data_IF_902013494954
#
_entry.id   IF_902013494954
#
_cell.length_a   1.000
_cell.length_b   1.000
_cell.length_c   1.000
_cell.angle_alpha   90.00
_cell.angle_beta   90.00
_cell.angle_gamma   90.00
#
_symmetry.space_group_name_H-M   'P 1'
#
loop_
_entity.id
_entity.type
_entity.pdbx_description
1 polymer ?
#
# COMPACT_ATOMS: atom_id res chain seq x y z
N UNK A 1 18.07 22.17 -18.02
CA UNK A 1 17.96 20.38 -17.44
C UNK A 1 16.43 20.14 -16.94
N UNK A 2 15.84 20.94 -15.53
CA UNK A 2 15.08 21.04 -15.06
C UNK A 2 13.98 22.22 -15.11
N UNK A 3 12.64 21.63 -15.54
CA UNK A 3 11.70 22.54 -15.65
C UNK A 3 11.35 23.27 -14.60
N UNK A 4 11.16 23.13 -13.10
CA UNK A 4 11.23 23.14 -12.03
C UNK A 4 12.23 23.18 -11.09
N UNK A 5 12.44 24.47 -10.26
CA UNK A 5 13.29 24.30 -9.11
C UNK A 5 13.39 24.07 -7.87
N UNK A 6 11.76 24.24 -7.95
CA UNK A 6 10.76 24.16 -6.17
C UNK A 6 10.60 22.98 -5.84
N UNK A 7 11.58 22.38 -4.85
CA UNK A 7 11.00 20.85 -4.51
C UNK A 7 9.80 21.12 -3.36
N UNK A 8 9.17 20.01 -3.32
CA UNK A 8 7.79 19.91 -2.83
C UNK A 8 8.01 19.17 -1.22
N UNK A 9 7.99 19.82 0.01
CA UNK A 9 8.09 19.69 1.19
C UNK A 9 7.76 18.29 1.49
N UNK A 10 6.76 18.25 1.44
CA UNK A 10 5.97 16.95 2.02
C UNK A 10 5.94 15.49 1.07
N UNK A 11 6.64 16.02 -0.24
CA UNK A 11 7.14 14.61 -0.52
C UNK A 11 8.44 14.15 -0.13
N UNK A 12 9.81 15.07 0.63
CA UNK A 12 10.95 14.54 1.12
C UNK A 12 10.24 14.56 2.25
N UNK A 13 9.31 15.17 2.87
CA UNK A 13 9.30 14.64 4.51
C UNK A 13 8.89 13.45 4.60
N UNK A 14 7.75 12.85 3.53
CA UNK A 14 7.40 11.60 3.84
C UNK A 14 8.82 10.27 3.43
N UNK A 15 9.67 10.69 2.30
CA UNK A 15 10.81 10.04 2.03
C UNK A 15 11.76 9.47 3.18
N UNK A 16 12.07 10.64 3.82
CA UNK A 16 12.85 11.05 4.95
C UNK A 16 12.11 10.12 6.25
N UNK A 17 10.64 10.26 6.46
CA UNK A 17 10.27 9.20 7.20
C UNK A 17 10.47 8.16 6.81
N UNK A 18 9.95 7.52 6.16
CA UNK A 18 9.72 6.09 5.75
C UNK A 18 11.07 5.97 5.94
N UNK A 19 12.53 6.29 5.26
CA UNK A 19 13.79 5.83 5.48
C UNK A 19 13.99 5.43 7.20
N UNK A 20 13.39 6.84 7.97
CA UNK A 20 13.93 6.71 9.38
C UNK A 20 13.13 5.14 9.99
N UNK A 21 11.87 4.88 9.57
CA UNK A 21 11.13 3.50 10.15
C UNK A 21 12.01 2.36 9.58
N UNK A 22 12.83 2.37 8.75
CA UNK A 22 13.09 1.63 7.76
C UNK A 22 14.89 1.07 8.71
N UNK A 23 15.19 2.03 9.23
CA UNK A 23 16.38 2.05 10.16
C UNK A 23 16.50 2.62 11.61
N UNK A 24 16.14 1.40 12.42
CA UNK A 24 16.28 1.33 13.99
C UNK A 24 17.46 2.62 14.59
N UNK A 25 17.17 3.06 14.79
CA UNK A 25 18.04 4.12 15.73
C UNK A 25 18.53 5.68 15.23
N UNK A 26 18.11 5.44 14.11
CA UNK A 26 17.94 6.78 12.79
C UNK A 26 17.45 7.73 13.23
N UNK A 27 18.05 9.01 13.36
CA UNK A 27 17.46 10.04 13.24
C UNK A 27 17.73 11.43 12.25
N UNK A 28 16.57 11.64 11.34
CA UNK A 28 16.56 12.66 10.50
C UNK A 28 15.82 13.73 10.86
N UNK A 29 16.63 14.87 10.35
CA UNK A 29 15.87 16.04 10.85
C UNK A 29 15.89 16.63 9.62
N UNK A 30 14.62 17.37 9.02
CA UNK A 30 14.65 17.97 7.90
C UNK A 30 13.84 19.24 8.41
N UNK A 31 14.72 20.60 7.75
CA UNK A 31 14.52 21.59 7.80
C UNK A 31 13.95 22.63 6.25
N UNK A 32 13.00 23.28 6.49
CA UNK A 32 12.81 24.15 5.34
C UNK A 32 12.58 25.65 5.66
N UNK A 33 13.49 26.36 5.00
CA UNK A 33 14.19 27.88 5.00
C UNK A 33 12.97 28.74 4.39
N UNK A 34 12.43 28.18 3.37
CA UNK A 34 11.18 28.79 1.95
C UNK A 34 10.29 28.92 3.11
N UNK A 35 10.29 29.38 4.12
CA UNK A 35 8.66 29.79 4.83
C UNK A 35 8.47 30.72 5.03
N UNK A 36 7.09 31.25 4.56
CA UNK A 36 6.85 32.78 5.13
C UNK A 36 6.69 32.76 6.61
N UNK A 37 6.56 33.85 7.34
CA UNK A 37 6.09 34.14 8.47
C UNK A 37 4.74 33.51 9.15
N UNK A 38 3.83 33.33 8.32
CA UNK A 38 2.25 33.91 8.72
C UNK A 38 2.05 32.36 7.86
N UNK A 39 2.87 31.33 7.32
CA UNK A 39 3.12 30.17 6.75
C UNK A 39 2.31 29.22 8.15
N UNK A 40 1.41 28.30 7.83
CA UNK A 40 1.18 27.26 8.99
C UNK A 40 2.17 26.18 9.27
N UNK A 41 3.25 26.25 10.12
CA UNK A 41 4.25 24.72 9.96
C UNK A 41 4.25 23.61 10.40
N UNK A 42 3.11 23.24 11.60
CA UNK A 42 2.96 22.55 12.62
C UNK A 42 2.61 21.14 11.39
N UNK A 43 2.78 20.17 11.89
CA UNK A 43 2.24 18.84 11.39
C UNK A 43 0.75 18.43 11.94
N UNK A 44 0.35 18.82 12.84
CA UNK A 44 -0.79 19.04 13.33
C UNK A 44 -1.32 20.29 13.86
N UNK A 45 -2.18 21.30 12.61
CA UNK A 45 -3.13 22.05 12.99
C UNK A 45 -3.84 22.07 14.30
N UNK A 46 -4.06 22.60 15.28
CA UNK A 46 -4.76 22.90 15.65
C UNK A 46 -6.49 23.01 15.37
N UNK A 47 -7.29 22.48 15.96
CA UNK A 47 -8.73 23.39 15.46
C UNK A 47 -8.92 24.55 16.11
N UNK A 48 -8.29 24.94 17.37
CA UNK A 48 -8.40 26.21 18.01
C UNK A 48 -7.63 27.06 17.39
N UNK A 49 -8.25 28.22 17.51
CA UNK A 49 -7.77 29.79 16.93
C UNK A 49 -6.25 30.07 18.43
N UNK A 50 -4.82 30.32 17.72
CA UNK A 50 -3.97 30.54 18.63
C UNK A 50 -4.17 31.83 19.73
N UNK A 51 -3.57 31.56 20.36
CA UNK A 51 -3.97 32.32 21.79
C UNK A 51 -3.55 33.97 21.24
N UNK A 52 -4.09 35.17 21.57
CA UNK A 52 -3.55 36.47 21.59
C UNK A 52 -2.09 36.38 22.07
N UNK A 53 -1.26 37.29 21.50
CA UNK A 53 -0.01 37.71 21.43
C UNK A 53 -0.51 39.06 22.43
N UNK A 54 0.50 38.57 23.31
CA UNK A 54 0.78 40.66 24.22
C UNK A 54 1.69 41.15 23.50
N UNK A 55 1.86 42.14 23.74
CA UNK A 55 2.85 43.35 23.23
C UNK A 55 4.06 42.88 23.51
N UNK A 56 4.63 41.79 24.37
CA UNK A 56 5.93 41.88 24.72
C UNK A 56 6.60 40.30 23.90
N UNK A 57 5.18 39.45 23.65
CA UNK A 57 5.57 38.31 22.26
C UNK A 57 5.22 38.97 20.98
N UNK A 58 4.57 39.89 20.58
CA UNK A 58 4.84 40.37 19.28
C UNK A 58 6.20 41.04 19.00
N UNK A 59 6.61 41.87 20.35
CA UNK A 59 8.36 42.54 20.24
C UNK A 59 9.09 41.19 20.31
N UNK A 60 9.13 40.48 20.59
CA UNK A 60 9.91 39.18 20.73
C UNK A 60 9.64 38.28 19.15
N UNK A 61 8.74 38.37 18.45
CA UNK A 61 8.53 37.68 17.49
C UNK A 61 8.78 38.19 16.49
N UNK A 62 8.93 39.81 16.25
CA UNK A 62 9.66 40.95 14.96
C UNK A 62 10.77 41.21 15.03
N UNK A 63 11.94 40.60 16.76
CA UNK A 63 13.16 40.27 16.71
C UNK A 63 14.07 39.12 16.31
N UNK A 64 12.92 37.94 16.43
CA UNK A 64 12.92 36.68 15.96
C UNK A 64 13.73 35.84 14.92
N UNK A 65 14.78 35.03 14.61
CA UNK A 65 15.08 34.77 13.12
C UNK A 65 14.22 34.29 12.22
N UNK A 66 14.35 33.86 11.01
CA UNK A 66 13.62 33.97 10.02
C UNK A 66 13.07 32.57 10.38
N UNK A 67 11.41 32.42 10.64
CA UNK A 67 11.06 31.19 10.60
C UNK A 67 11.05 30.03 9.71
N UNK A 68 11.04 28.63 10.49
CA UNK A 68 11.59 27.45 9.37
C UNK A 68 10.38 26.76 9.86
N UNK A 69 10.29 25.91 8.53
CA UNK A 69 9.59 24.55 9.32
C UNK A 69 10.04 22.83 9.41
N UNK A 70 10.17 22.71 10.70
CA UNK A 70 11.17 21.48 10.85
C UNK A 70 10.53 20.46 11.46
N UNK A 71 11.08 18.94 10.67
CA UNK A 71 10.54 17.81 11.04
C UNK A 71 11.87 16.91 11.61
N UNK A 72 11.39 16.04 12.81
CA UNK A 72 11.98 15.19 13.15
C UNK A 72 11.64 13.65 13.41
N UNK A 73 12.45 13.04 12.47
CA UNK A 73 12.14 11.69 12.17
C UNK A 73 12.83 10.71 13.17
N UNK A 74 12.53 9.59 13.91
CA UNK A 74 13.19 8.99 15.23
C UNK A 74 12.39 7.55 15.36
N UNK A 75 12.60 6.68 15.00
CA UNK A 75 11.32 5.85 15.03
C UNK A 75 12.28 4.46 15.64
N UNK A 76 12.43 4.29 17.17
CA UNK A 76 13.06 2.98 17.73
C UNK A 76 12.69 1.63 17.26
N UNK A 77 10.71 1.81 16.86
CA UNK A 77 10.44 0.32 16.93
C UNK A 77 10.45 -0.48 15.31
N UNK A 78 11.18 0.61 14.30
CA UNK A 78 11.72 0.32 13.33
C UNK A 78 10.07 0.15 12.48
N UNK A 79 10.22 -1.27 11.68
CA UNK A 79 8.82 -1.90 11.10
C UNK A 79 8.04 -1.81 11.57
N UNK A 80 7.45 -1.78 13.10
CA UNK A 80 6.42 -1.81 13.62
C UNK A 80 5.83 -0.37 14.16
N UNK A 81 6.66 0.33 14.28
CA UNK A 81 6.25 1.80 14.01
C UNK A 81 5.71 2.32 12.63
N UNK A 82 6.35 1.79 12.04
CA UNK A 82 5.77 1.80 10.71
C UNK A 82 4.49 1.32 10.46
N UNK A 83 4.01 0.23 10.98
CA UNK A 83 3.16 -0.96 10.59
C UNK A 83 1.86 0.33 10.97
N UNK A 84 2.22 0.35 12.75
CA UNK A 84 1.78 1.11 13.50
C UNK A 84 0.75 3.02 12.45
N UNK A 85 1.70 3.43 11.89
CA UNK A 85 1.56 4.53 10.91
C UNK A 85 0.62 4.31 10.22
N UNK A 86 0.98 3.34 9.19
CA UNK A 86 -0.19 2.85 7.77
C UNK A 86 -1.31 2.31 9.10
N UNK A 87 -1.51 1.84 9.66
CA UNK A 87 -2.92 1.20 10.60
C UNK A 87 -3.11 2.63 11.35
N UNK A 88 -2.63 4.07 11.43
CA UNK A 88 -3.27 5.18 12.33
C UNK A 88 -4.69 5.29 12.07
N UNK A 89 -4.62 5.31 10.62
CA UNK A 89 -6.38 5.78 9.60
C UNK A 89 -7.01 4.30 9.74
N UNK A 90 -6.70 3.32 10.36
CA UNK A 90 -7.13 2.49 9.93
C UNK A 90 -7.66 1.87 11.71
N UNK A 91 -8.74 0.60 10.96
CA UNK A 91 -8.87 0.22 12.65
C UNK A 91 -8.32 -1.07 12.92
N UNK A 92 -7.25 -1.84 13.40
CA UNK A 92 -6.97 -2.76 13.51
C UNK A 92 -7.93 -4.08 14.31
N UNK A 93 -7.67 -5.30 13.72
CA UNK A 93 -8.74 -6.22 14.39
C UNK A 93 -7.79 -7.03 15.09
N UNK A 94 -6.19 -7.21 15.29
CA UNK A 94 -5.57 -7.73 16.38
C UNK A 94 -4.85 -6.81 17.50
N UNK A 95 -4.57 -7.00 18.18
CA UNK A 95 -3.77 -6.37 19.29
C UNK A 95 -2.57 -6.22 19.30
N UNK A 96 -1.83 -7.52 19.28
CA UNK A 96 -0.55 -7.55 18.60
C UNK A 96 0.24 -7.66 17.12
N UNK A 97 1.17 -6.82 17.08
CA UNK A 97 1.98 -6.54 15.52
C UNK A 97 2.61 -7.44 15.67
N UNK A 98 2.92 -8.24 14.36
CA UNK A 98 3.32 -9.79 14.26
C UNK A 98 5.02 -8.86 13.53
N UNK A 99 6.25 -9.08 13.79
CA UNK A 99 7.47 -8.69 14.01
C UNK A 99 8.22 -9.70 14.28
N UNK A 100 9.28 -9.64 13.28
CA UNK A 100 9.96 -10.89 13.37
C UNK A 100 11.27 -10.69 12.36
N UNK A 101 12.75 -10.92 12.79
CA UNK A 101 14.21 -10.64 11.90
C UNK A 101 13.95 -12.22 11.29
N UNK A 102 15.12 -12.49 10.47
CA UNK A 102 15.74 -13.65 10.02
C UNK A 102 16.88 -13.10 9.24
N UNK A 103 18.14 -13.73 9.48
CA UNK A 103 19.04 -14.01 9.06
C UNK A 103 20.10 -15.26 7.87
N UNK A 104 20.62 -15.15 7.04
CA UNK A 104 20.93 -15.41 6.20
C UNK A 104 22.50 -15.13 5.92
N UNK A 105 22.83 -15.89 5.05
CA UNK A 105 24.04 -16.22 4.30
C UNK A 105 23.84 -14.98 3.09
N UNK A 106 24.85 -13.48 3.47
CA UNK A 106 24.48 -12.49 2.33
C UNK A 106 23.08 -11.81 2.42
N UNK A 107 21.94 -12.22 3.06
CA UNK A 107 20.80 -11.65 2.92
C UNK A 107 20.46 -11.48 4.22
N UNK A 108 19.61 -10.60 5.11
CA UNK A 108 18.88 -10.59 6.05
C UNK A 108 16.94 -9.31 5.35
N UNK A 109 16.13 -10.14 6.71
CA UNK A 109 14.90 -9.85 6.32
C UNK A 109 14.39 -9.56 7.84
N UNK A 110 13.79 -8.12 7.65
CA UNK A 110 12.50 -7.81 8.26
C UNK A 110 11.51 -7.23 8.18
N UNK A 111 10.42 -8.11 8.58
CA UNK A 111 9.01 -7.76 8.53
C UNK A 111 8.29 -7.58 10.04
N UNK A 112 7.49 -6.82 9.42
CA UNK A 112 6.25 -6.40 10.48
C UNK A 112 4.81 -6.23 9.50
N UNK A 113 3.80 -6.61 10.31
CA UNK A 113 2.74 -6.90 9.76
C UNK A 113 1.41 -6.53 10.88
N UNK A 114 0.04 -6.55 10.61
CA UNK A 114 -1.08 -6.93 11.41
C UNK A 114 -2.25 -5.93 10.24
N UNK A 115 -3.31 -7.07 10.67
CA UNK A 115 -4.39 -7.09 9.69
C UNK A 115 -5.22 -5.63 10.13
N UNK A 116 -5.90 -4.90 9.76
CA UNK A 116 -7.20 -4.25 10.23
C UNK A 116 -8.62 -4.20 9.50
N UNK A 117 -9.59 -3.52 9.97
CA UNK A 117 -11.24 -3.89 9.43
C UNK A 117 -11.12 -3.65 8.00
N UNK A 118 -10.13 -2.88 7.39
CA UNK A 118 -10.18 -2.30 5.83
C UNK A 118 -10.42 -3.48 4.55
N UNK A 119 -10.85 -3.43 3.51
CA UNK A 119 -10.74 -4.03 2.29
C UNK A 119 -9.42 -3.80 1.33
N UNK A 120 -8.67 -3.02 1.52
CA UNK A 120 -7.61 -2.77 0.72
C UNK A 120 -6.27 -3.58 1.47
N UNK A 121 -5.44 -4.04 0.46
CA UNK A 121 -4.00 -4.42 0.57
C UNK A 121 -2.88 -3.05 0.91
N UNK A 122 -2.33 -3.18 1.72
CA UNK A 122 -0.69 -2.37 2.08
C UNK A 122 0.45 -2.74 2.38
N UNK A 123 0.82 -3.49 1.15
CA UNK A 123 1.92 -4.11 1.48
C UNK A 123 2.60 -3.55 0.68
N UNK A 124 3.74 -3.35 1.39
CA UNK A 124 4.99 -1.81 1.70
C UNK A 124 6.56 -2.76 1.30
N UNK A 125 7.44 -3.03 0.53
CA UNK A 125 8.26 -3.53 0.40
C UNK A 125 9.38 -2.99 -0.46
N UNK A 126 10.41 -3.60 0.28
CA UNK A 126 11.95 -2.76 -0.02
C UNK A 126 13.32 -3.65 0.66
N UNK A 127 14.12 -3.38 -0.62
CA UNK A 127 15.39 -3.63 -0.54
C UNK A 127 16.31 -2.85 -0.47
N UNK A 128 17.08 -3.29 0.62
CA UNK A 128 18.57 -2.28 1.02
C UNK A 128 17.91 -0.53 1.08
N UNK A 129 16.83 -0.66 2.06
CA UNK A 129 15.91 0.62 2.27
C UNK A 129 15.41 0.94 0.79
N UNK A 130 15.90 1.06 -0.04
CA UNK A 130 14.59 1.24 -1.96
C UNK A 130 13.57 0.61 -2.23
N UNK A 131 12.11 1.60 -2.30
CA UNK A 131 10.86 1.05 -2.33
C UNK A 131 10.69 0.06 -3.47
N UNK A 132 10.67 -1.22 -3.50
CA UNK A 132 10.57 -2.67 -4.54
C UNK A 132 8.59 -2.47 -4.85
N UNK A 133 8.09 -0.71 -5.31
CA UNK A 133 6.69 -1.00 -5.60
C UNK A 133 6.36 -1.88 -6.79
N UNK A 134 7.20 -2.26 -7.66
CA UNK A 134 6.65 -3.49 -8.55
C UNK A 134 6.96 -4.91 -7.77
N UNK A 135 7.70 -4.96 -6.80
CA UNK A 135 8.02 -6.44 -6.29
C UNK A 135 8.97 -6.84 -5.83
N UNK A 136 8.70 -8.21 -5.99
CA UNK A 136 10.03 -9.16 -6.89
C UNK A 136 10.22 -10.22 -5.90
N UNK A 137 11.20 -10.59 -5.46
CA UNK A 137 11.35 -12.60 -4.98
C UNK A 137 11.22 -12.64 -3.61
N UNK A 138 11.62 -11.80 -3.34
CA UNK A 138 11.54 -11.45 -1.40
C UNK A 138 9.93 -10.91 -1.46
N UNK A 139 8.79 -9.79 -2.00
CA UNK A 139 7.37 -10.38 -1.74
C UNK A 139 6.77 -11.41 -1.96
N UNK A 140 7.30 -12.38 -3.63
CA UNK A 140 6.43 -13.43 -3.78
C UNK A 140 7.04 -14.59 -2.83
N UNK A 141 8.07 -14.76 -2.26
CA UNK A 141 8.51 -15.26 -1.30
C UNK A 141 7.69 -15.38 0.27
N UNK A 142 7.23 -13.86 0.65
CA UNK A 142 6.31 -13.87 1.62
C UNK A 142 4.86 -13.66 1.65
N UNK A 143 4.64 -13.67 0.28
CA UNK A 143 3.21 -14.19 -0.41
C UNK A 143 2.77 -15.27 -0.46
N UNK A 144 3.51 -16.07 -0.62
CA UNK A 144 3.35 -17.60 -0.83
C UNK A 144 3.40 -18.18 0.66
N UNK A 145 4.34 -18.00 1.51
CA UNK A 145 4.91 -18.55 3.36
C UNK A 145 3.00 -18.28 3.14
N UNK A 146 3.00 -16.76 3.56
CA UNK A 146 1.76 -16.54 4.09
C UNK A 146 0.17 -17.19 3.86
N UNK A 147 0.27 -17.15 2.67
CA UNK A 147 -0.76 -18.34 1.62
C UNK A 147 -0.62 -19.69 2.69
N UNK A 148 0.53 -20.30 2.60
CA UNK A 148 0.28 -21.56 3.12
C UNK A 148 0.11 -21.74 4.49
N UNK A 149 0.68 -20.76 5.50
CA UNK A 149 1.03 -20.69 6.84
C UNK A 149 -1.41 -20.68 7.16
N UNK A 150 -1.61 -19.56 6.70
CA UNK A 150 -2.78 -19.41 7.25
C UNK A 150 -3.93 -20.40 6.55
N UNK A 151 -3.75 -21.09 5.52
CA UNK A 151 -4.49 -22.26 5.09
C UNK A 151 -3.95 -23.40 5.84
N UNK A 152 -2.83 -23.78 6.42
CA UNK A 152 -2.43 -24.89 7.00
C UNK A 152 -3.00 -24.67 8.42
N UNK A 153 -3.17 -23.13 9.33
CA UNK A 153 -3.67 -23.59 10.57
C UNK A 153 -5.18 -23.13 10.49
N UNK A 154 -5.98 -22.59 9.06
CA UNK A 154 -7.09 -22.69 9.19
C UNK A 154 -7.90 -24.38 9.03
N UNK A 155 -6.97 -25.30 8.52
CA UNK A 155 -7.65 -26.60 8.41
C UNK A 155 -6.88 -27.18 9.58
N UNK A 156 -6.28 -27.22 10.28
CA UNK A 156 -5.69 -27.49 11.46
C UNK A 156 -6.30 -27.26 12.97
N UNK A 157 -7.04 -26.25 12.67
CA UNK A 157 -8.16 -25.59 13.72
C UNK A 157 -9.07 -25.88 13.52
N UNK A 158 -9.83 -26.25 12.41
CA UNK A 158 -11.36 -26.38 12.05
C UNK A 158 -12.05 -25.33 11.66
N UNK A 159 -11.26 -23.94 11.19
CA UNK A 159 -11.58 -22.88 10.92
C UNK A 159 -12.47 -22.97 9.39
N UNK A 160 -11.83 -23.44 8.58
CA UNK A 160 -12.11 -23.75 7.52
C UNK A 160 -12.74 -25.51 7.08
N UNK A 161 -13.97 -25.65 7.03
CA UNK A 161 -14.14 -26.92 6.78
C UNK A 161 -13.33 -27.61 5.62
N UNK A 162 -13.21 -29.09 5.53
CA UNK A 162 -12.30 -29.54 4.55
C UNK A 162 -12.87 -29.87 3.33
N UNK A 163 -13.85 -29.62 3.01
CA UNK A 163 -14.90 -28.94 1.64
C UNK A 163 -14.99 -28.41 1.25
N UNK A 164 -14.66 -27.26 2.01
CA UNK A 164 -14.45 -26.08 1.44
C UNK A 164 -13.11 -25.99 0.82
N UNK A 165 -13.55 -24.61 -0.10
CA UNK A 165 -12.48 -24.41 -1.14
C UNK A 165 -11.01 -23.48 -0.08
N UNK A 166 -10.04 -23.89 -0.58
CA UNK A 166 -8.54 -23.20 0.29
C UNK A 166 -8.80 -21.59 -0.33
N UNK A 167 -8.48 -20.88 0.95
CA UNK A 167 -8.15 -19.66 1.06
C UNK A 167 -7.12 -18.57 0.09
N UNK A 168 -7.63 -18.08 -1.03
CA UNK A 168 -6.54 -17.33 -1.74
C UNK A 168 -5.88 -16.38 -1.17
N UNK A 169 -4.66 -16.10 -1.84
CA UNK A 169 -3.75 -15.18 -1.26
C UNK A 169 -4.50 -13.52 -1.30
N UNK A 170 -5.11 -13.26 -2.21
CA UNK A 170 -6.09 -12.32 -1.67
C UNK A 170 -6.82 -12.29 -0.71
N UNK A 171 -7.90 -13.22 -0.22
CA UNK A 171 -8.45 -13.61 0.34
C UNK A 171 -7.57 -12.82 1.84
N UNK A 172 -6.51 -13.04 1.81
CA UNK A 172 -5.66 -13.18 3.67
C UNK A 172 -4.88 -11.92 3.43
N UNK A 173 -5.10 -11.21 2.19
CA UNK A 173 -4.14 -9.78 2.17
C UNK A 173 -5.13 -8.84 2.26
N UNK A 174 -5.95 -8.96 1.86
CA UNK A 174 -7.47 -7.93 2.11
C UNK A 174 -7.20 -7.29 3.79
N UNK A 175 -7.20 -6.43 4.11
CA UNK A 175 -6.83 -5.13 4.99
C UNK A 175 -5.56 -5.79 5.87
N UNK A 176 -4.70 -6.20 5.26
CA UNK A 176 -3.22 -6.38 5.42
C UNK A 176 -2.50 -5.17 5.81
N UNK A 177 -2.15 -4.86 6.60
CA UNK A 177 -0.77 -3.95 6.60
C UNK A 177 0.24 -4.44 6.72
N UNK A 178 1.19 -4.39 5.99
CA UNK A 178 2.84 -5.39 6.07
C UNK A 178 3.58 -4.45 5.25
N UNK A 179 4.99 -4.52 6.08
CA UNK A 179 6.45 -3.95 5.67
C UNK A 179 7.46 -4.78 5.72
N UNK A 180 7.94 -5.22 4.62
CA UNK A 180 8.70 -6.40 4.57
C UNK A 180 10.36 -5.56 4.01
N UNK A 181 11.19 -5.62 4.45
CA UNK A 181 12.34 -4.87 4.54
C UNK A 181 13.44 -5.98 4.13
N UNK A 182 14.24 -6.17 3.34
CA UNK A 182 15.24 -6.87 3.26
C UNK A 182 16.86 -6.09 3.04
N UNK A 183 17.47 -6.85 3.33
CA UNK A 183 19.20 -5.94 3.29
C UNK A 183 20.00 -7.36 2.41
N UNK A 184 20.65 -7.03 1.13
CA UNK A 184 21.02 -8.15 0.21
C UNK A 184 22.17 -7.18 -0.10
N UNK A 185 23.22 -8.49 0.21
CA UNK A 185 24.66 -7.80 0.04
C UNK A 185 25.01 -7.51 -1.69
N UNK A 186 24.39 -8.23 -2.63
CA UNK A 186 24.48 -8.55 -4.01
C UNK A 186 23.11 -7.96 -4.66
N UNK A 187 22.61 -7.94 -4.69
CA UNK A 187 20.82 -7.06 -5.51
C UNK A 187 20.76 -7.15 -6.74
N UNK A 188 20.26 -7.77 -7.19
CA UNK A 188 19.66 -7.82 -8.41
C UNK A 188 18.46 -7.17 -9.11
N UNK A 189 18.18 -6.49 -9.93
CA UNK A 189 16.52 -5.58 -10.36
C UNK A 189 16.33 -5.70 -11.83
N UNK A 190 15.13 -6.02 -12.02
CA UNK A 190 14.84 -6.26 -13.16
C UNK A 190 14.84 -4.67 -13.70
N UNK A 191 15.10 -4.21 -14.58
CA UNK A 191 14.87 -2.79 -15.58
C UNK A 191 16.03 -1.94 -14.74
N UNK A 192 16.07 -0.83 -15.25
CA UNK A 192 16.91 0.39 -14.72
C UNK A 192 16.13 0.88 -13.39
N UNK A 193 14.84 0.87 -12.96
CA UNK A 193 14.72 1.80 -12.35
C UNK A 193 14.80 0.84 -11.00
N UNK A 194 15.44 -0.04 -10.55
CA UNK A 194 15.63 -0.82 -9.42
C UNK A 194 14.19 -0.60 -8.38
N UNK A 195 13.18 -0.96 -9.46
CA UNK A 195 12.00 -1.45 -8.85
C UNK A 195 11.19 -2.82 -8.34
N UNK A 196 12.11 -3.72 -8.79
CA UNK A 196 11.33 -5.49 -8.48
C UNK A 196 12.85 -6.09 -8.39
N UNK A 197 13.02 -6.77 -7.07
CA UNK A 197 14.53 -7.37 -6.62
C UNK A 197 14.29 -8.88 -7.70
N UNK A 198 15.17 -9.41 -8.41
CA UNK A 198 15.14 -10.44 -9.08
C UNK A 198 16.06 -11.42 -8.59
N UNK A 199 17.04 -11.52 -7.10
CA UNK A 199 17.82 -12.29 -6.88
C UNK A 199 16.59 -14.10 -6.32
N UNK A 200 16.73 -14.50 -7.04
CA UNK A 200 16.13 -16.48 -6.98
C UNK A 200 16.32 -16.70 -5.14
N UNK A 201 17.69 -16.37 -4.72
CA UNK A 201 18.15 -17.33 -3.81
C UNK A 201 17.22 -16.52 -2.18
N UNK A 202 16.94 -14.89 -2.45
CA UNK A 202 15.85 -14.25 -1.19
C UNK A 202 14.67 -14.84 -1.42
N UNK A 203 13.80 -15.47 -2.62
CA UNK A 203 12.46 -15.97 -2.49
C UNK A 203 12.60 -16.83 -1.52
N UNK A 204 13.40 -18.00 -1.87
CA UNK A 204 13.39 -18.64 -0.89
C UNK A 204 13.92 -18.89 0.57
N UNK A 205 14.74 -18.02 0.64
CA UNK A 205 15.04 -17.50 2.21
C UNK A 205 14.23 -16.70 3.12
N UNK A 206 13.25 -15.88 2.45
CA UNK A 206 11.95 -15.15 2.85
C UNK A 206 11.25 -16.21 3.12
N UNK A 207 10.55 -16.94 2.23
CA UNK A 207 9.72 -18.18 2.15
C UNK A 207 10.25 -18.87 3.53
N UNK A 208 11.19 -19.26 4.01
CA UNK A 208 11.59 -20.14 4.52
C UNK A 208 11.29 -19.20 6.00
N UNK A 209 11.71 -18.34 6.37
CA UNK A 209 12.20 -17.54 7.97
C UNK A 209 10.31 -16.91 7.72
N UNK A 210 9.63 -16.59 6.96
CA UNK A 210 8.36 -16.74 7.23
C UNK A 210 7.34 -17.75 7.51
N UNK A 211 8.05 -18.82 7.07
CA UNK A 211 6.63 -19.94 7.46
C UNK A 211 6.99 -20.52 9.03
N UNK A 212 8.56 -20.22 9.42
CA UNK A 212 9.06 -20.60 10.85
C UNK A 212 7.76 -19.71 11.58
N UNK A 213 8.51 -18.62 11.54
CA UNK A 213 8.10 -17.04 12.30
C UNK A 213 6.57 -17.38 12.55
N UNK A 214 5.71 -17.23 11.23
CA UNK A 214 4.60 -16.69 11.20
C UNK A 214 3.84 -18.31 11.47
N UNK A 215 4.75 -19.46 11.70
CA UNK A 215 3.60 -20.96 12.25
C UNK A 215 3.42 -20.62 13.73
N UNK A 216 4.69 -20.07 14.10
CA UNK A 216 5.22 -20.08 15.56
C UNK A 216 4.47 -18.79 16.11
N UNK A 217 4.04 -17.33 15.72
CA UNK A 217 3.33 -16.32 16.26
C UNK A 217 1.78 -16.73 16.16
N UNK A 218 1.30 -17.81 14.98
CA UNK A 218 -0.39 -18.13 14.79
C UNK A 218 -0.53 -19.13 15.98
N UNK A 219 0.55 -20.04 16.51
CA UNK A 219 0.04 -21.21 17.55
C UNK A 219 0.63 -20.19 19.03
N UNK A 220 1.10 -19.30 18.97
CA UNK A 220 1.32 -18.58 20.37
C UNK A 220 0.10 -17.57 20.44
N UNK A 221 -0.50 -17.04 19.41
CA UNK A 221 -1.38 -16.11 19.17
C UNK A 221 -3.05 -16.94 19.27
N UNK A 222 -3.20 -17.53 19.60
CA UNK A 222 -4.83 -18.65 19.13
C UNK A 222 -5.98 -17.76 18.79
N UNK A 223 -6.12 -16.63 19.98
CA UNK A 223 -7.37 -15.37 19.81
C UNK A 223 -7.41 -14.51 18.51
N UNK A 224 -5.66 -13.76 18.58
CA UNK A 224 -5.42 -13.22 17.36
C UNK A 224 -5.58 -13.81 16.09
N UNK A 225 -5.18 -15.21 16.17
CA UNK A 225 -4.98 -15.99 14.73
C UNK A 225 -6.28 -16.43 14.23
N UNK A 226 -7.63 -16.68 15.08
CA UNK A 226 -8.68 -16.91 15.42
C UNK A 226 -9.27 -15.65 13.93
N UNK A 227 -9.02 -14.45 15.00
CA UNK A 227 -9.79 -13.18 14.18
C UNK A 227 -9.33 -12.98 12.55
N UNK A 228 -8.25 -13.08 12.44
CA UNK A 228 -7.51 -13.11 11.30
C UNK A 228 -7.96 -13.76 10.79
N UNK A 229 -8.02 -15.41 10.52
CA UNK A 229 -8.58 -16.67 9.83
C UNK A 229 -10.58 -16.28 9.44
N UNK A 230 -10.87 -15.82 10.18
CA UNK A 230 -12.00 -15.29 10.28
C UNK A 230 -12.04 -14.06 9.41
N UNK A 231 -11.44 -13.22 9.35
CA UNK A 231 -11.91 -11.98 8.22
C UNK A 231 -11.09 -12.77 6.88
N UNK A 232 -10.27 -13.75 6.68
CA UNK A 232 -9.89 -14.25 5.55
C UNK A 232 -11.01 -15.57 4.77
N UNK A 233 -11.90 -15.68 5.88
CA UNK A 233 -12.91 -17.05 5.37
C UNK A 233 -13.88 -15.99 4.66
N UNK A 234 -14.34 -14.61 5.73
CA UNK A 234 -15.16 -13.40 5.35
C UNK A 234 -14.82 -13.01 3.57
N UNK A 235 -14.25 -12.60 3.74
CA UNK A 235 -13.69 -12.00 2.22
C UNK A 235 -13.24 -13.39 1.39
N UNK A 236 -13.03 -14.42 1.06
CA UNK A 236 -13.50 -15.59 0.58
C UNK A 236 -14.84 -16.09 -0.16
N UNK A 237 -15.91 -15.49 1.47
CA UNK A 237 -16.93 -15.97 0.92
C UNK A 237 -17.56 -14.65 -0.11
N UNK A 238 -17.24 -13.49 0.26
CA UNK A 238 -17.84 -12.36 -0.23
C UNK A 238 -17.36 -12.75 -1.71
N UNK A 239 -15.86 -12.79 -2.06
CA UNK A 239 -15.33 -13.28 -2.99
C UNK A 239 -16.40 -14.43 -3.96
N UNK A 240 -16.65 -15.70 -3.36
CA UNK A 240 -17.48 -16.43 -4.09
C UNK A 240 -19.04 -16.38 -4.34
N UNK A 241 -19.50 -15.56 -3.52
CA UNK A 241 -20.73 -14.71 -4.12
C UNK A 241 -20.72 -13.88 -5.18
N UNK A 242 -19.64 -13.14 -5.26
CA UNK A 242 -19.33 -11.88 -6.14
C UNK A 242 -19.64 -12.69 -7.26
N UNK A 243 -18.76 -13.66 -7.76
CA UNK A 243 -18.06 -14.44 -8.90
C UNK A 243 -19.43 -15.19 -9.14
N UNK A 244 -20.10 -15.42 -8.25
CA UNK A 244 -21.55 -16.63 -8.59
C UNK A 244 -22.69 -14.81 -9.05
N UNK A 245 -22.62 -14.00 -8.86
CA UNK A 245 -23.31 -13.02 -8.57
C UNK A 245 -22.97 -12.98 -10.36
N UNK A 246 -21.68 -12.58 -10.70
CA UNK A 246 -21.27 -12.26 -12.27
C UNK A 246 -21.52 -12.84 -12.99
N UNK A 247 -21.23 -14.42 -12.96
CA UNK A 247 -21.64 -15.55 -13.88
C UNK A 247 -23.39 -15.91 -13.97
N UNK A 248 -23.76 -15.74 -13.00
CA UNK A 248 -25.33 -15.12 -13.01
C UNK A 248 -25.96 -13.95 -14.12
N UNK A 249 -25.10 -12.98 -13.82
CA UNK A 249 -25.14 -11.70 -14.50
C UNK A 249 -24.72 -12.39 -16.07
N UNK A 250 -23.61 -12.75 -16.19
CA UNK A 250 -23.01 -12.95 -17.62
C UNK A 250 -23.61 -13.85 -18.08
N UNK A 251 -24.43 -15.26 -17.91
CA UNK A 251 -25.29 -16.22 -18.37
C UNK A 251 -26.66 -14.98 -18.58
N UNK A 252 -27.07 -14.47 -18.08
CA UNK A 252 -28.50 -13.93 -18.69
C UNK A 252 -28.40 -12.74 -19.78
N UNK A 253 -26.62 -12.14 -20.15
CA UNK A 253 -26.33 -11.64 -21.06
C UNK A 253 -25.90 -12.16 -21.78
N UNK A 254 -26.09 -13.26 -21.93
CA UNK A 254 -25.48 -13.93 -23.28
C UNK A 254 -26.32 -13.64 -24.67
N UNK A 255 -27.52 -13.34 -24.97
CA UNK A 255 -28.32 -12.65 -25.89
C UNK A 255 -28.22 -10.95 -25.52
N UNK A 256 -27.64 -10.37 -25.09
CA UNK A 256 -27.67 -9.10 -25.09
C UNK A 256 -26.32 -8.90 -26.14
N UNK A 257 -26.43 -7.82 -26.83
CA UNK A 257 -25.67 -7.72 -27.93
C UNK A 257 -24.63 -6.80 -27.20
N UNK A 258 -23.26 -7.19 -27.08
CA UNK A 258 -22.10 -6.63 -27.14
C UNK A 258 -22.19 -4.66 -26.24
N UNK A 259 -21.35 -4.49 -24.85
CA UNK A 259 -21.15 -3.11 -24.45
C UNK A 259 -22.24 -2.17 -23.67
N UNK A 260 -21.80 -1.18 -23.39
CA UNK A 260 -22.79 -0.50 -22.59
C UNK A 260 -23.40 1.00 -23.61
N UNK A 261 -24.53 0.26 -24.52
CA UNK A 261 -25.31 0.63 -25.23
C UNK A 261 -26.08 2.18 -24.89
N UNK A 262 -25.39 3.19 -25.87
CA UNK A 262 -26.10 4.78 -25.47
C UNK A 262 -25.32 5.43 -24.43
N UNK A 263 -24.52 4.32 -23.77
CA UNK A 263 -23.62 5.49 -22.85
C UNK A 263 -21.97 5.40 -23.60
N UNK A 264 -21.49 4.29 -23.97
CA UNK A 264 -20.28 4.38 -24.82
C UNK A 264 -20.28 4.73 -26.32
N UNK A 265 -19.59 5.68 -26.49
CA UNK A 265 -19.69 5.58 -27.70
C UNK A 265 -18.18 5.06 -27.82
N UNK A 266 -18.48 3.54 -29.15
CA UNK A 266 -17.06 2.95 -29.45
C UNK A 266 -16.36 3.63 -30.62
N UNK A 267 -15.27 3.13 -30.93
CA UNK A 267 -14.52 3.20 -32.17
C UNK A 267 -14.67 1.96 -32.89
N UNK A 268 -14.28 2.43 -33.99
CA UNK A 268 -14.22 1.13 -35.53
C UNK A 268 -12.96 0.21 -35.15
N UNK A 269 -11.78 0.38 -34.48
CA UNK A 269 -10.62 -0.06 -34.67
C UNK A 269 -11.09 -1.07 -33.47
N UNK A 270 -10.78 -2.51 -34.01
CA UNK A 270 -10.49 -3.59 -32.67
C UNK A 270 -9.35 -3.81 -32.09
N UNK A 271 -8.26 -3.19 -32.54
CA UNK A 271 -6.53 -3.43 -32.15
C UNK A 271 -6.87 -2.95 -30.92
N UNK A 272 -6.28 -3.00 -29.96
CA UNK A 272 -6.05 -2.35 -28.68
C UNK A 272 -4.85 -1.88 -28.40
N UNK A 273 -4.01 -1.96 -29.47
CA UNK A 273 -2.74 -0.95 -29.33
C UNK A 273 -2.93 -0.11 -30.48
N UNK A 274 -3.87 0.73 -30.87
CA UNK A 274 -4.32 1.57 -31.40
C UNK A 274 -5.38 2.30 -31.00
N UNK A 275 -6.41 1.44 -30.48
CA UNK A 275 -7.96 1.87 -29.93
C UNK A 275 -7.45 3.23 -28.72
N UNK A 276 -8.15 4.24 -28.78
CA UNK A 276 -7.55 5.11 -27.42
C UNK A 276 -9.00 5.61 -26.74
N UNK A 277 -9.21 5.43 -25.44
CA UNK A 277 -10.30 5.21 -24.30
C UNK A 277 -10.41 6.96 -23.52
N UNK A 278 -10.65 7.88 -23.92
CA UNK A 278 -11.09 8.96 -23.56
C UNK A 278 -12.34 9.28 -22.34
N UNK A 279 -11.65 9.30 -21.13
CA UNK A 279 -12.97 9.52 -20.23
C UNK A 279 -13.42 10.82 -19.68
N UNK A 280 -14.43 11.27 -20.10
CA UNK A 280 -14.99 12.72 -19.76
C UNK A 280 -16.00 12.68 -18.74
N UNK A 281 -16.36 13.69 -18.42
CA UNK A 281 -16.83 14.38 -17.05
C UNK A 281 -18.44 14.67 -17.72
N UNK A 282 -19.38 14.17 -17.80
CA UNK A 282 -20.70 14.33 -18.30
C UNK A 282 -20.78 14.16 -19.64
N UNK A 283 -22.46 14.14 -20.13
CA UNK A 283 -23.08 14.47 -21.42
C UNK A 283 -22.86 15.71 -22.27
N UNK A 284 -21.83 16.93 -21.58
CA UNK A 284 -21.44 17.67 -22.33
C UNK A 284 -20.36 17.90 -22.57
N UNK A 285 -19.75 17.41 -22.14
CA UNK A 285 -18.32 17.47 -22.68
C UNK A 285 -18.08 15.97 -23.51
N UNK A 286 -19.07 15.27 -22.92
CA UNK A 286 -19.38 13.81 -23.94
C UNK A 286 -19.45 13.81 -25.45
N UNK A 287 -20.47 14.78 -25.33
CA UNK A 287 -20.91 15.67 -26.93
C UNK A 287 -20.30 15.93 -27.41
N UNK A 288 -19.08 17.06 -27.05
CA UNK A 288 -17.97 17.73 -27.77
C UNK A 288 -17.05 16.97 -28.10
N UNK A 289 -16.55 15.93 -27.37
CA UNK A 289 -15.77 14.78 -27.97
C UNK A 289 -15.90 13.38 -28.65
N UNK A 290 -17.24 13.42 -28.52
CA UNK A 290 -17.93 12.47 -29.60
C UNK A 290 -17.86 13.29 -30.85
N UNK A 291 -18.39 14.38 -30.98
CA UNK A 291 -18.14 14.90 -32.45
C UNK A 291 -16.63 15.13 -32.58
N UNK A 292 -15.64 15.81 -32.14
CA UNK A 292 -14.47 16.09 -32.59
C UNK A 292 -13.05 14.52 -32.64
N UNK A 293 -14.15 13.40 -32.31
CA UNK A 293 -12.92 12.37 -31.82
C UNK A 293 -12.79 11.95 -33.52
N UNK A 294 -11.35 11.25 -33.91
CA UNK A 294 -11.55 10.40 -35.04
C UNK A 294 -11.64 8.73 -34.38
N UNK A 295 -13.45 8.81 -34.97
CA UNK A 295 -14.38 7.42 -34.42
C UNK A 295 -13.33 6.07 -35.55
N UNK A 296 -12.23 6.38 -36.13
CA UNK A 296 -11.62 4.89 -36.11
C UNK A 296 -10.91 4.72 -35.09
N UNK A 297 -10.24 5.24 -34.31
CA UNK A 297 -9.62 4.77 -32.95
C UNK A 297 -10.14 5.31 -31.52
N UNK A 298 -10.73 6.75 -31.63
CA UNK A 298 -11.23 7.04 -30.64
C UNK A 298 -12.64 6.65 -29.83
N UNK A 299 -12.75 5.92 -28.55
CA UNK A 299 -13.85 6.00 -28.61
C UNK A 299 -14.01 6.79 -26.79
N UNK A 300 -15.45 6.56 -26.52
CA UNK A 300 -15.44 8.35 -25.90
C UNK A 300 -16.57 7.79 -24.46
N UNK A 301 -15.91 7.81 -23.19
CA UNK A 301 -17.02 7.62 -22.47
C UNK A 301 -17.28 8.72 -21.16
N UNK A 302 -18.60 8.91 -21.40
CA UNK A 302 -18.85 9.80 -20.57
C UNK A 302 -19.33 9.08 -18.79
N UNK A 303 -18.74 9.63 -18.10
CA UNK A 303 -19.12 9.54 -16.79
C UNK A 303 -21.21 9.90 -16.04
#
# INVERSE_FOLDING_TARGET
IFETTEYDFETVARRLQEMAFLNKGLTINLTDERVSNEEVVDEVVSDTADAPKSAQEKAAESTAPHKVKHRTFHYPGGLVDFVKHINRTKSPIQQSIIDFDGKGPGHEVEIAMQWNGGYSESVHTFANTINTHEGGTHEEGFRSALTSVVNKYAKDKKLLKDKDPNLTGDDIREGLAAVISVKVSEPQFEGQTKTKLGNTEVKSFVQKVCNEQLTHWFEANPADAKVVVNKAVSSAQARIAARKARELVRRKSATDLGGLPGKLADCRSTDPRKSELYVVEGDSAGGSAKSGRDSMFQAILPL
#
